data_IF_663020250663
#
_entry.id   IF_663020250663
#
_cell.length_a   1.000
_cell.length_b   1.000
_cell.length_c   1.000
_cell.angle_alpha   90.00
_cell.angle_beta   90.00
_cell.angle_gamma   90.00
#
_symmetry.space_group_name_H-M   'P 1'
#
loop_
_entity.id
_entity.type
_entity.pdbx_description
1 polymer ?
#
# COMPACT_ATOMS: atom_id res chain seq x y z
N UNK A 1 19.81 2.05 -11.24
CA UNK A 1 18.60 1.22 -11.63
C UNK A 1 17.49 2.43 -10.77
N UNK A 2 16.21 3.16 -10.92
CA UNK A 2 15.39 3.84 -9.61
C UNK A 2 14.87 3.21 -8.83
N UNK A 3 15.44 3.47 -7.71
CA UNK A 3 14.61 3.18 -6.72
C UNK A 3 12.99 3.07 -6.78
N UNK A 4 11.67 2.31 -6.99
CA UNK A 4 10.72 2.95 -6.71
C UNK A 4 10.41 2.87 -5.31
N UNK A 5 9.73 4.49 -5.62
CA UNK A 5 9.39 5.03 -4.08
C UNK A 5 7.96 4.99 -4.08
N UNK A 6 7.46 5.28 -2.88
CA UNK A 6 5.95 4.45 -2.27
C UNK A 6 5.27 5.22 -3.49
N UNK A 7 4.98 6.54 -3.83
CA UNK A 7 3.74 7.19 -5.13
C UNK A 7 3.98 5.80 -6.65
N UNK A 8 5.52 6.05 -6.79
CA UNK A 8 5.91 5.39 -8.18
C UNK A 8 4.36 3.49 -8.00
N UNK A 9 5.15 3.28 -6.61
CA UNK A 9 4.64 1.90 -6.55
C UNK A 9 2.77 2.14 -6.37
N UNK A 10 2.30 2.68 -5.97
CA UNK A 10 1.16 3.75 -5.21
C UNK A 10 0.49 3.29 -7.19
N UNK A 11 0.74 4.16 -7.50
CA UNK A 11 0.54 4.43 -9.31
C UNK A 11 0.67 3.67 -10.19
N UNK A 12 1.49 2.50 -9.54
CA UNK A 12 1.82 1.30 -10.64
C UNK A 12 0.44 0.23 -9.99
N UNK A 13 0.27 -0.13 -8.71
CA UNK A 13 -0.68 -0.49 -8.23
C UNK A 13 -2.10 -0.01 -9.08
N UNK A 14 -2.76 1.36 -9.29
CA UNK A 14 -3.67 1.83 -9.83
C UNK A 14 -4.02 1.35 -11.11
N UNK A 15 -2.48 1.56 -11.89
CA UNK A 15 -2.99 1.14 -13.42
C UNK A 15 -3.09 -0.12 -13.22
N UNK A 16 -2.49 -1.73 -12.77
CA UNK A 16 -2.58 -2.86 -12.65
C UNK A 16 -4.32 -3.02 -12.37
N UNK A 17 -4.78 -2.48 -11.56
CA UNK A 17 -6.23 -2.35 -11.17
C UNK A 17 -7.49 -2.15 -11.98
N UNK A 18 -6.93 -0.83 -13.22
CA UNK A 18 -7.48 -0.43 -14.45
C UNK A 18 -7.49 -1.48 -15.14
N UNK A 19 -6.43 -2.14 -15.32
CA UNK A 19 -6.08 -3.30 -16.69
C UNK A 19 -7.06 -4.27 -16.26
N UNK A 20 -6.72 -4.38 -14.78
CA UNK A 20 -7.62 -6.15 -14.21
C UNK A 20 -9.42 -5.53 -14.75
N UNK A 21 -9.72 -4.23 -13.98
CA UNK A 21 -11.24 -4.09 -14.19
C UNK A 21 -11.58 -3.69 -15.79
N UNK A 22 -10.46 -3.40 -16.86
CA UNK A 22 -11.26 -2.97 -17.93
C UNK A 22 -11.20 -4.74 -18.96
N UNK A 23 -11.10 -5.70 -18.34
CA UNK A 23 -11.31 -6.82 -18.51
C UNK A 23 -10.98 -7.32 -19.76
N UNK A 24 -10.14 -6.75 -20.57
CA UNK A 24 -9.62 -6.93 -21.95
C UNK A 24 -7.83 -7.57 -22.04
N UNK A 25 -7.87 -7.87 -20.77
CA UNK A 25 -6.60 -9.28 -20.69
C UNK A 25 -7.09 -10.42 -21.05
N UNK A 26 -5.67 -11.04 -21.73
CA UNK A 26 -5.42 -12.45 -21.52
C UNK A 26 -5.70 -13.38 -20.21
N UNK A 27 -6.28 -14.54 -19.88
CA UNK A 27 -6.21 -15.49 -18.85
C UNK A 27 -4.63 -15.11 -18.08
N UNK A 28 -3.81 -15.27 -19.01
CA UNK A 28 -2.38 -15.39 -18.54
C UNK A 28 -1.74 -14.14 -18.08
N UNK A 29 -1.98 -13.01 -18.91
CA UNK A 29 -1.63 -11.69 -18.38
C UNK A 29 -2.31 -10.69 -17.16
N UNK A 30 -4.04 -11.95 -16.87
CA UNK A 30 -4.75 -11.25 -15.94
C UNK A 30 -3.62 -11.56 -14.44
N UNK A 31 -3.24 -13.07 -14.63
CA UNK A 31 -2.89 -13.41 -13.77
C UNK A 31 -1.19 -13.11 -13.74
N UNK A 32 -0.47 -12.46 -14.50
CA UNK A 32 0.88 -11.42 -13.88
C UNK A 32 0.70 -10.06 -13.54
N UNK A 33 -0.57 -9.53 -13.64
CA UNK A 33 -1.01 -8.41 -13.60
C UNK A 33 -1.55 -8.46 -11.99
N UNK A 34 -1.85 -9.57 -11.52
CA UNK A 34 -2.58 -10.09 -10.38
C UNK A 34 -1.34 -10.21 -9.74
N UNK A 35 -0.33 -11.34 -9.83
CA UNK A 35 0.52 -11.55 -8.96
C UNK A 35 1.60 -10.03 -8.68
N UNK A 36 1.36 -8.91 -9.17
CA UNK A 36 2.66 -8.13 -9.38
C UNK A 36 1.51 -7.02 -8.56
N UNK A 37 0.12 -7.14 -8.80
CA UNK A 37 -0.74 -6.00 -7.88
C UNK A 37 -0.44 -6.47 -6.56
N UNK A 38 -0.39 -8.04 -5.75
CA UNK A 38 0.40 -8.41 -4.77
C UNK A 38 1.57 -8.08 -4.43
N UNK A 39 2.05 -8.02 -4.91
CA UNK A 39 3.75 -7.51 -4.83
C UNK A 39 3.75 -5.87 -3.98
N UNK A 40 2.96 -5.38 -5.18
CA UNK A 40 2.81 -3.86 -4.51
C UNK A 40 2.65 -3.56 -3.46
N UNK A 41 1.05 -4.09 -3.20
CA UNK A 41 0.10 -4.49 -2.03
C UNK A 41 0.76 -4.71 -0.70
N UNK A 42 1.85 -5.30 -0.76
CA UNK A 42 2.89 -5.66 0.36
C UNK A 42 4.44 -4.41 0.51
N UNK A 43 4.28 -4.34 -0.71
CA UNK A 43 5.42 -3.23 -0.36
C UNK A 43 4.96 -1.79 -0.08
N UNK A 44 4.13 -1.23 -0.24
CA UNK A 44 2.98 -0.52 -0.21
C UNK A 44 2.66 -0.20 1.52
N UNK A 45 2.02 -1.57 1.78
CA UNK A 45 1.98 -1.47 3.51
C UNK A 45 3.15 -1.49 3.98
N UNK A 46 4.24 -2.63 3.90
CA UNK A 46 5.35 -2.42 4.53
C UNK A 46 5.98 -1.18 4.67
N UNK A 47 5.72 -0.15 3.76
CA UNK A 47 6.30 1.50 3.62
C UNK A 47 5.46 2.00 4.78
N UNK A 48 4.28 1.93 4.82
CA UNK A 48 3.09 2.26 5.82
C UNK A 48 3.36 2.34 7.10
N UNK A 49 3.45 1.19 7.59
CA UNK A 49 3.84 0.61 8.17
C UNK A 49 5.25 1.15 9.04
N UNK A 50 6.19 0.72 8.79
CA UNK A 50 7.48 1.75 8.82
C UNK A 50 7.67 3.31 9.16
N UNK A 51 6.78 4.12 8.77
CA UNK A 51 6.15 5.23 8.75
C UNK A 51 5.59 5.32 9.92
N UNK A 52 4.46 4.70 10.08
CA UNK A 52 3.86 4.68 11.20
C UNK A 52 4.59 4.25 12.63
N UNK A 53 5.52 3.36 12.66
CA UNK A 53 6.33 3.36 13.78
C UNK A 53 7.49 4.31 14.01
N UNK A 54 7.72 5.63 13.03
CA UNK A 54 8.68 6.83 13.03
C UNK A 54 7.93 7.66 13.96
N UNK A 55 6.78 7.93 13.59
CA UNK A 55 5.66 8.95 13.80
C UNK A 55 5.67 8.43 15.16
N UNK A 56 5.29 7.48 15.30
CA UNK A 56 5.12 6.69 17.22
C UNK A 56 5.89 6.95 17.78
N UNK A 57 7.52 7.17 17.35
CA UNK A 57 8.69 6.68 18.06
C UNK A 57 8.82 8.35 18.66
N UNK A 58 8.77 9.55 17.37
CA UNK A 58 8.40 10.38 17.56
C UNK A 58 7.41 11.07 18.45
N UNK A 59 6.34 10.98 18.49
CA UNK A 59 5.22 11.32 19.45
C UNK A 59 5.89 11.28 20.72
N UNK A 60 6.48 9.44 21.39
CA UNK A 60 7.06 8.94 22.38
C UNK A 60 7.64 10.28 23.01
N UNK A 61 8.79 10.51 21.83
CA UNK A 61 9.71 11.48 22.20
C UNK A 61 9.30 12.66 23.27
N UNK A 62 8.07 13.29 22.52
CA UNK A 62 7.73 14.81 22.44
C UNK A 62 6.99 14.57 23.97
N UNK A 63 6.21 13.28 24.91
CA UNK A 63 6.02 13.63 26.09
C UNK A 63 4.32 13.82 25.93
N UNK A 64 3.99 14.01 24.75
CA UNK A 64 2.48 13.91 24.07
C UNK A 64 2.21 12.69 23.30
N UNK A 65 1.73 11.37 24.35
CA UNK A 65 0.41 10.89 23.25
C UNK A 65 -0.09 10.07 24.07
N UNK A 66 -1.53 9.89 24.62
CA UNK A 66 -2.37 9.09 24.83
C UNK A 66 -3.47 8.38 23.08
N UNK A 67 -2.47 7.43 22.67
CA UNK A 67 -2.11 6.69 21.71
C UNK A 67 -4.22 6.10 21.61
N UNK A 68 -4.98 6.83 20.45
CA UNK A 68 -6.44 5.89 20.73
C UNK A 68 -5.97 4.55 19.43
N UNK A 69 -6.40 4.05 19.60
CA UNK A 69 -6.66 2.76 18.53
C UNK A 69 -7.29 3.47 17.30
N UNK A 70 -6.71 3.18 15.93
CA UNK A 70 -7.25 3.27 14.56
C UNK A 70 -8.28 2.43 14.53
N UNK A 71 -9.61 3.20 14.40
CA UNK A 71 -10.84 2.38 14.30
C UNK A 71 -11.13 2.30 12.96
N UNK A 72 -11.02 0.85 11.79
CA UNK A 72 -11.35 0.44 10.54
C UNK A 72 -12.50 0.25 10.76
N UNK A 73 -13.41 1.57 10.38
CA UNK A 73 -14.92 1.45 10.70
C UNK A 73 -15.04 1.08 9.06
N UNK A 74 -14.84 -1.01 9.12
CA UNK A 74 -15.34 -1.07 8.11
C UNK A 74 -16.71 -1.50 8.61
N UNK A 75 -17.61 -1.34 8.49
CA UNK A 75 -18.88 -1.19 8.62
C UNK A 75 -19.49 -2.25 7.35
N UNK A 76 -20.41 -2.89 7.76
CA UNK A 76 -20.61 -3.79 6.54
C UNK A 76 -21.95 -3.54 5.82
#
# INVERSE_FOLDING_TARGET
>A
MKKKNFEDALKDLEQITRELDEGALSLEDSLDRFEKGIKLVEYCSRKLNDVQKKVDTLLKKDGALNAVPFEDNETE
#
